data_IF_748810871060
#
_entry.id   IF_748810871060
#
_cell.length_a   1.000
_cell.length_b   1.000
_cell.length_c   1.000
_cell.angle_alpha   90.00
_cell.angle_beta   90.00
_cell.angle_gamma   90.00
#
_symmetry.space_group_name_H-M   'P 1'
#
loop_
_entity.id
_entity.type
_entity.pdbx_description
1 polymer ?
#
# COMPACT_ATOMS: atom_id res chain seq x y z
N UNK A 1 -13.50 -20.09 14.15
CA UNK A 1 -13.65 -18.44 14.58
C UNK A 1 -15.84 -18.27 13.79
N UNK A 2 -15.79 -18.32 12.93
CA UNK A 2 -16.83 -17.51 12.22
C UNK A 2 -16.62 -15.97 11.90
N UNK A 3 -17.63 -15.36 11.71
CA UNK A 3 -17.72 -14.04 10.79
C UNK A 3 -17.66 -13.27 12.40
N UNK A 4 -16.65 -12.45 12.39
CA UNK A 4 -16.62 -11.36 13.38
C UNK A 4 -17.76 -9.94 13.02
N UNK A 5 -17.62 -9.68 11.46
CA UNK A 5 -18.36 -9.03 11.01
C UNK A 5 -18.90 -9.55 9.35
N UNK A 6 -20.00 -8.37 8.44
CA UNK A 6 -20.66 -9.48 7.72
C UNK A 6 -19.98 -9.11 6.17
N UNK A 7 -18.72 -7.93 6.35
CA UNK A 7 -18.08 -7.92 4.77
C UNK A 7 -16.67 -7.13 4.96
N UNK A 8 -15.42 -7.15 4.77
CA UNK A 8 -14.29 -6.48 4.79
C UNK A 8 -14.17 -5.22 4.40
N UNK A 9 -14.15 -3.84 4.89
CA UNK A 9 -13.94 -2.27 4.65
C UNK A 9 -12.74 -2.50 3.55
N UNK A 10 -12.59 -2.16 2.70
CA UNK A 10 -11.54 -2.25 1.64
C UNK A 10 -11.10 -0.46 1.02
N UNK A 11 -9.75 -0.13 1.12
CA UNK A 11 -9.30 0.87 0.06
C UNK A 11 -8.74 0.86 -1.09
N UNK A 12 -8.90 1.84 -1.64
CA UNK A 12 -8.37 1.67 -3.05
C UNK A 12 -7.69 2.96 -3.33
N UNK A 13 -6.59 3.25 -4.45
CA UNK A 13 -5.84 3.38 -4.82
C UNK A 13 -6.02 4.58 -6.07
N UNK A 14 -5.89 6.16 -5.15
CA UNK A 14 -6.07 7.48 -6.07
C UNK A 14 -4.74 7.98 -6.41
N UNK A 15 -4.33 8.12 -7.55
CA UNK A 15 -3.08 8.59 -8.07
C UNK A 15 -3.29 9.65 -8.77
N UNK A 16 -2.39 10.56 -9.16
CA UNK A 16 -1.87 11.50 -9.90
C UNK A 16 -0.78 12.39 -10.34
N UNK A 17 -0.73 13.22 -11.20
CA UNK A 17 0.26 13.42 -11.72
C UNK A 17 0.35 15.02 -11.01
N UNK A 18 -0.96 15.45 -10.12
CA UNK A 18 -0.94 17.17 -9.57
C UNK A 18 -2.22 16.61 -8.39
N UNK A 19 -1.92 17.76 -7.05
CA UNK A 19 -3.07 17.22 -6.27
C UNK A 19 -4.79 17.46 -6.77
N UNK A 20 -4.25 17.97 -8.01
CA UNK A 20 -6.09 18.32 -8.43
C UNK A 20 -6.49 17.06 -8.98
N UNK A 21 -5.71 16.19 -9.93
CA UNK A 21 -6.00 15.07 -10.42
C UNK A 21 -5.76 13.84 -9.12
N UNK A 22 -5.54 14.27 -8.31
CA UNK A 22 -5.61 13.36 -7.45
C UNK A 22 -6.56 13.44 -6.39
N UNK A 23 -7.05 14.60 -6.09
CA UNK A 23 -8.27 15.23 -5.57
C UNK A 23 -9.63 14.30 -6.07
N UNK A 24 -9.67 14.49 -7.63
CA UNK A 24 -10.55 14.38 -8.21
C UNK A 24 -10.97 12.19 -8.53
N UNK A 25 -9.73 11.80 -8.32
CA UNK A 25 -9.97 10.28 -8.19
C UNK A 25 -9.97 9.91 -7.20
N UNK A 26 -9.61 10.53 -5.73
CA UNK A 26 -10.20 10.42 -4.77
C UNK A 26 -11.88 10.56 -3.69
N UNK A 27 -12.42 11.86 -4.75
CA UNK A 27 -13.96 12.11 -4.98
C UNK A 27 -14.66 10.92 -6.29
N UNK A 28 -14.40 10.47 -7.03
CA UNK A 28 -14.72 9.33 -7.51
C UNK A 28 -14.75 8.14 -6.45
N UNK A 29 -14.02 7.80 -5.76
CA UNK A 29 -14.15 6.76 -4.75
C UNK A 29 -15.09 6.90 -3.77
N UNK A 30 -14.85 8.00 -3.47
CA UNK A 30 -15.97 8.76 -2.52
C UNK A 30 -17.39 8.13 -2.93
N UNK A 31 -18.15 9.03 -4.12
CA UNK A 31 -19.10 8.89 -4.63
C UNK A 31 -19.41 7.19 -5.54
N UNK A 32 -18.68 6.70 -5.22
CA UNK A 32 -18.74 4.97 -5.40
C UNK A 32 -19.36 4.35 -3.97
N UNK A 33 -18.70 5.11 -2.87
CA UNK A 33 -19.42 4.66 -1.84
C UNK A 33 -18.02 3.98 -0.70
N UNK A 34 -16.68 4.37 -1.20
CA UNK A 34 -15.56 4.20 -0.36
C UNK A 34 -15.21 4.70 0.84
N UNK A 35 -14.72 3.91 2.04
CA UNK A 35 -14.60 4.64 3.16
C UNK A 35 -13.06 5.09 3.01
N UNK A 36 -12.39 4.69 2.65
CA UNK A 36 -10.74 4.50 2.58
C UNK A 36 -10.07 4.82 1.37
N UNK A 37 -9.14 5.30 1.21
CA UNK A 37 -8.18 5.80 0.05
C UNK A 37 -7.09 6.14 0.00
N UNK A 38 -6.03 5.34 -0.46
CA UNK A 38 -4.87 5.84 -0.56
C UNK A 38 -4.54 6.81 -1.55
N UNK A 39 -3.83 8.04 -0.97
CA UNK A 39 -3.84 8.42 -1.66
C UNK A 39 -1.99 8.67 -2.43
N UNK A 40 -2.14 8.51 -3.31
CA UNK A 40 -0.22 8.98 -3.88
C UNK A 40 -0.30 10.45 -4.85
N UNK A 41 1.18 10.42 -5.24
CA UNK A 41 1.09 11.64 -6.60
C UNK A 41 2.66 11.45 -7.24
N UNK A 42 1.87 10.53 -8.33
CA UNK A 42 3.14 10.27 -9.50
C UNK A 42 3.74 9.01 -9.00
N UNK A 43 2.79 7.85 -8.69
CA UNK A 43 3.57 6.69 -7.91
C UNK A 43 4.59 6.56 -6.75
N UNK A 44 5.10 5.67 -6.18
CA UNK A 44 6.23 5.66 -5.29
C UNK A 44 7.28 6.53 -5.95
N UNK A 45 8.00 7.69 -4.80
CA UNK A 45 9.01 8.74 -5.28
C UNK A 45 8.58 9.62 -5.98
N UNK A 46 7.22 9.41 -6.97
CA UNK A 46 6.57 10.82 -7.81
C UNK A 46 7.10 10.78 -8.61
N UNK A 47 7.50 9.66 -9.35
CA UNK A 47 8.65 9.77 -10.99
C UNK A 47 7.52 8.27 -11.50
N UNK A 48 6.32 8.20 -12.61
CA UNK A 48 5.75 7.90 -13.41
C UNK A 48 5.05 8.15 -15.01
N UNK A 49 5.79 7.71 -15.59
CA UNK A 49 5.44 8.18 -17.15
C UNK A 49 4.02 8.28 -17.41
N UNK A 50 3.35 7.04 -17.14
CA UNK A 50 1.59 6.83 -17.27
C UNK A 50 1.05 6.64 -16.25
N UNK A 51 0.53 7.22 -15.21
CA UNK A 51 0.02 7.04 -13.89
C UNK A 51 -1.48 6.25 -14.23
N UNK A 52 -1.98 6.00 -15.16
CA UNK A 52 -3.10 5.29 -15.97
C UNK A 52 -2.94 4.21 -16.23
N UNK A 53 -1.73 3.95 -16.15
CA UNK A 53 -1.15 2.26 -16.72
C UNK A 53 -1.31 1.64 -15.70
N UNK A 54 -1.86 -0.07 -15.40
CA UNK A 54 -1.47 -0.98 -14.54
C UNK A 54 0.18 -0.93 -14.22
N UNK A 55 0.64 -0.95 -15.37
CA UNK A 55 2.39 -1.37 -15.06
C UNK A 55 2.96 -0.17 -16.01
N UNK A 56 2.79 0.85 -14.72
CA UNK A 56 3.34 2.51 -14.77
C UNK A 56 4.66 2.03 -14.29
N UNK A 57 5.87 2.62 -15.30
CA UNK A 57 7.09 2.39 -15.08
C UNK A 57 7.85 3.72 -15.29
N UNK A 58 8.31 3.79 -13.72
CA UNK A 58 9.27 4.80 -13.75
C UNK A 58 10.24 5.32 -14.76
N UNK A 59 10.47 6.43 -15.37
CA UNK A 59 11.02 6.85 -16.59
C UNK A 59 12.13 7.82 -15.95
N UNK A 60 13.19 8.08 -16.74
CA UNK A 60 14.30 9.30 -16.47
C UNK A 60 13.52 10.41 -17.12
N UNK A 61 12.83 10.39 -18.24
CA UNK A 61 12.30 10.78 -19.02
C UNK A 61 10.93 11.88 -18.37
N UNK A 62 10.36 10.64 -17.71
CA UNK A 62 9.21 11.12 -17.30
C UNK A 62 9.08 12.19 -16.29
N UNK A 63 8.23 13.38 -16.53
CA UNK A 63 8.28 14.62 -15.67
C UNK A 63 7.97 14.05 -14.12
N UNK A 64 8.89 14.49 -12.97
CA UNK A 64 8.16 13.63 -11.70
C UNK A 64 7.42 14.60 -11.74
N UNK A 65 6.16 14.48 -10.93
CA UNK A 65 4.54 14.65 -10.34
C UNK A 65 4.70 15.93 -9.46
N UNK A 66 5.65 15.56 -8.58
CA UNK A 66 6.40 16.57 -7.72
C UNK A 66 7.14 17.83 -8.16
N UNK A 67 7.89 17.46 -9.38
CA UNK A 67 9.12 18.44 -9.69
C UNK A 67 8.06 19.51 -10.62
N UNK A 68 7.47 20.83 -9.61
CA UNK A 68 7.13 21.94 -10.07
C UNK A 68 8.02 23.21 -9.13
N UNK A 69 9.28 22.71 -8.50
CA UNK A 69 10.29 23.49 -8.27
C UNK A 69 11.57 23.53 -9.00
N UNK A 70 11.90 24.89 -9.14
CA UNK A 70 13.30 24.49 -9.65
C UNK A 70 14.47 23.72 -9.31
N UNK A 71 14.27 22.49 -8.98
CA UNK A 71 15.55 22.34 -7.74
C UNK A 71 16.80 22.65 -8.40
N UNK A 72 17.61 21.68 -7.20
CA UNK A 72 19.09 22.25 -7.29
C UNK A 72 19.89 21.68 -8.93
N UNK A 73 20.50 22.42 -9.33
CA UNK A 73 21.53 21.95 -10.23
C UNK A 73 22.07 20.70 -9.39
N UNK A 74 21.46 19.25 -9.66
CA UNK A 74 22.15 18.12 -9.37
C UNK A 74 22.94 17.25 -10.57
N UNK A 75 23.99 16.42 -10.19
CA UNK A 75 24.50 15.48 -10.99
C UNK A 75 23.52 14.60 -12.04
N UNK A 76 23.94 14.59 -13.20
CA UNK A 76 22.90 14.09 -13.69
C UNK A 76 23.86 13.14 -13.99
N UNK A 77 23.71 11.54 -13.15
CA UNK A 77 24.25 10.58 -13.50
C UNK A 77 23.86 9.69 -14.91
N UNK A 78 24.84 9.19 -15.10
CA UNK A 78 24.39 8.38 -16.39
C UNK A 78 24.23 6.73 -16.13
N UNK A 79 24.01 6.34 -14.84
CA UNK A 79 23.97 4.82 -14.91
C UNK A 79 22.30 4.58 -15.13
N UNK A 80 21.88 3.42 -15.48
CA UNK A 80 20.07 3.04 -15.91
C UNK A 80 19.51 2.72 -14.75
N UNK A 81 18.55 3.60 -14.71
CA UNK A 81 17.48 2.89 -13.68
C UNK A 81 16.55 3.44 -12.96
N UNK A 82 15.37 3.75 -12.49
CA UNK A 82 14.01 4.05 -12.02
C UNK A 82 14.42 5.34 -11.35
N UNK A 83 15.23 6.34 -11.35
CA UNK A 83 15.19 7.67 -10.97
C UNK A 83 13.92 8.61 -10.26
N UNK A 84 14.32 8.87 -8.91
CA UNK A 84 13.00 9.47 -8.63
C UNK A 84 14.24 10.22 -7.16
N UNK A 85 13.43 11.96 -7.36
CA UNK A 85 13.77 13.04 -5.70
C UNK A 85 13.34 12.72 -4.54
N UNK A 86 14.23 11.96 -3.54
CA UNK A 86 13.52 11.84 -2.40
C UNK A 86 12.97 13.42 -1.73
N UNK A 87 13.45 14.62 -1.41
CA UNK A 87 13.64 15.60 -1.14
C UNK A 87 12.21 16.39 -1.62
N UNK A 88 12.34 16.36 -3.02
CA UNK A 88 11.23 16.68 -3.39
C UNK A 88 10.08 15.80 -3.54
N UNK A 89 10.11 14.48 -3.39
CA UNK A 89 8.95 13.76 -2.92
C UNK A 89 8.79 14.28 -1.44
N UNK A 90 9.42 14.12 -0.58
CA UNK A 90 9.20 14.35 0.58
C UNK A 90 8.33 15.58 1.10
N UNK A 91 8.88 16.89 0.32
CA UNK A 91 8.48 17.87 0.81
C UNK A 91 7.00 17.92 -0.15
N UNK A 92 6.21 17.12 -1.39
CA UNK A 92 5.30 17.35 -1.87
C UNK A 92 3.97 16.56 -1.31
N UNK A 93 4.12 15.87 0.15
CA UNK A 93 2.83 14.88 0.45
C UNK A 93 2.33 15.96 1.38
N UNK A 94 2.84 16.41 2.47
CA UNK A 94 1.95 16.96 3.31
C UNK A 94 1.37 18.42 2.39
N UNK A 95 1.67 18.84 1.53
CA UNK A 95 1.00 19.70 0.65
C UNK A 95 0.24 19.32 -0.16
N UNK A 96 0.04 17.52 -1.14
CA UNK A 96 -0.97 16.42 -1.39
C UNK A 96 -2.19 17.07 -0.31
N UNK A 97 -1.49 16.30 1.21
CA UNK A 97 -2.79 16.20 2.19
C UNK A 97 -3.51 17.55 2.34
N UNK A 98 -2.84 18.76 2.45
CA UNK A 98 -2.90 19.54 2.81
C UNK A 98 -4.49 20.17 1.52
N UNK A 99 -4.24 19.99 0.36
CA UNK A 99 -5.32 20.21 -0.44
C UNK A 99 -6.20 19.37 -0.99
N UNK A 100 -5.85 18.18 -0.45
CA UNK A 100 -7.25 16.77 -0.97
C UNK A 100 -8.00 17.42 0.86
N UNK A 101 -7.72 17.17 2.47
CA UNK A 101 -8.23 18.07 3.08
C UNK A 101 -9.52 18.90 2.92
N UNK A 102 -8.63 20.04 2.32
CA UNK A 102 -9.34 21.56 2.23
C UNK A 102 -10.36 21.24 0.79
N UNK A 103 -10.83 20.11 0.08
CA UNK A 103 -11.34 19.85 -0.48
C UNK A 103 -12.45 18.89 -0.25
N UNK A 104 -12.02 17.84 0.26
CA UNK A 104 -13.25 16.97 1.36
C UNK A 104 -13.37 16.65 2.08
N UNK A 105 -13.04 17.43 3.21
CA UNK A 105 -12.87 17.52 4.54
C UNK A 105 -12.11 15.96 5.11
N UNK A 106 -12.44 15.60 6.28
CA UNK A 106 -12.72 14.63 7.63
C UNK A 106 -13.13 13.33 7.54
N UNK A 107 -13.96 13.40 6.84
CA UNK A 107 -14.43 11.89 7.05
C UNK A 107 -14.42 10.73 6.15
N UNK A 108 -13.59 10.82 4.78
CA UNK A 108 -12.91 9.79 4.06
C UNK A 108 -11.76 9.43 4.88
N UNK A 109 -11.25 8.18 5.11
CA UNK A 109 -10.12 7.74 5.81
C UNK A 109 -9.02 7.94 4.54
N UNK A 110 -8.07 8.59 4.90
CA UNK A 110 -6.51 8.53 3.64
C UNK A 110 -5.53 8.24 4.15
N UNK A 111 -5.09 7.66 3.19
CA UNK A 111 -3.41 6.74 3.41
C UNK A 111 -3.32 7.13 2.99
N UNK A 112 -1.44 6.77 3.10
CA UNK A 112 -0.09 7.05 2.01
C UNK A 112 0.58 5.98 2.23
N UNK A 113 1.54 5.35 1.41
CA UNK A 113 2.18 4.65 1.37
C UNK A 113 4.12 5.73 1.20
N UNK A 114 5.06 5.20 1.49
CA UNK A 114 6.18 6.14 1.69
C UNK A 114 7.16 4.80 0.61
N UNK A 115 6.77 3.61 1.11
CA UNK A 115 7.39 2.30 0.08
C UNK A 115 8.72 2.63 0.63
N UNK A 116 9.38 2.68 1.55
CA UNK A 116 10.94 2.85 1.79
C UNK A 116 11.38 3.96 1.25
N UNK A 117 10.97 4.81 0.38
CA UNK A 117 11.85 5.94 -0.61
C UNK A 117 12.40 6.90 0.22
N UNK A 118 12.72 6.99 1.97
CA UNK A 118 12.82 7.85 2.34
C UNK A 118 14.02 7.45 3.09
N UNK A 119 15.51 8.15 3.81
CA UNK A 119 15.78 7.74 4.80
C UNK A 119 15.08 8.28 6.20
N UNK A 120 15.62 7.44 7.40
CA UNK A 120 14.53 7.40 8.55
C UNK A 120 14.32 8.40 9.15
N UNK A 121 15.60 9.66 8.98
CA UNK A 121 15.02 11.05 9.20
C UNK A 121 13.49 11.94 8.60
N UNK A 122 13.58 11.88 7.41
CA UNK A 122 13.12 12.64 6.41
C UNK A 122 11.87 11.28 6.38
N UNK A 123 11.86 10.25 6.53
CA UNK A 123 10.16 9.87 6.94
C UNK A 123 9.57 10.19 8.20
N UNK A 124 10.08 10.17 9.11
CA UNK A 124 10.03 11.06 10.56
C UNK A 124 9.65 12.32 10.54
N UNK A 125 10.06 13.41 10.27
CA UNK A 125 9.70 14.53 9.62
C UNK A 125 8.48 14.99 8.71
N UNK A 126 8.04 13.53 7.78
CA UNK A 126 7.23 13.38 6.88
C UNK A 126 5.75 13.31 7.94
N UNK A 127 6.23 12.14 8.84
CA UNK A 127 5.06 11.28 9.70
C UNK A 127 4.25 12.34 10.44
N UNK A 128 5.41 13.64 11.08
CA UNK A 128 4.88 14.56 11.39
C UNK A 128 3.91 16.00 11.09
N UNK A 129 5.08 15.91 9.83
CA UNK A 129 4.04 17.00 9.28
C UNK A 129 2.70 16.91 8.44
N UNK A 130 2.45 15.49 8.92
CA UNK A 130 1.36 14.64 8.10
C UNK A 130 -0.51 14.53 9.29
N UNK A 131 0.48 14.86 10.83
CA UNK A 131 -0.54 14.77 11.72
C UNK A 131 -1.46 15.72 11.93
N UNK A 132 -1.69 16.41 11.10
CA UNK A 132 -2.86 17.70 10.90
C UNK A 132 -3.94 17.03 9.79
N UNK A 133 -3.44 16.01 8.77
CA UNK A 133 -4.65 15.17 8.05
C UNK A 133 -4.99 14.29 8.52
N UNK A 134 -4.33 13.63 9.98
CA UNK A 134 -5.10 12.50 10.27
C UNK A 134 -5.31 11.14 9.46
N UNK A 135 -4.15 10.96 8.94
CA UNK A 135 -4.18 10.04 8.00
C UNK A 135 -4.47 8.56 8.57
N UNK A 136 -5.55 7.61 8.17
CA UNK A 136 -5.66 6.12 8.37
C UNK A 136 -4.85 5.06 9.41
N UNK A 137 -3.40 5.41 8.12
CA UNK A 137 -1.92 5.06 8.60
C UNK A 137 -1.24 6.09 7.74
N UNK A 138 -0.07 5.70 7.63
CA UNK A 138 1.33 5.82 6.63
C UNK A 138 1.92 4.71 7.08
N UNK A 139 2.49 4.13 5.56
CA UNK A 139 2.85 3.14 5.38
C UNK A 139 4.03 3.05 4.96
N UNK A 140 4.86 1.87 5.20
CA UNK A 140 6.53 1.83 5.02
C UNK A 140 7.20 2.97 5.04
N UNK A 141 7.30 3.51 6.27
CA UNK A 141 8.13 5.06 6.39
C UNK A 141 9.57 4.16 6.50
N UNK A 142 10.15 3.10 6.92
CA UNK A 142 11.45 2.60 7.17
C UNK A 142 11.24 1.01 5.85
N UNK A 143 12.91 0.73 5.75
CA UNK A 143 13.31 -0.61 4.76
C UNK A 143 12.84 -1.81 6.23
N UNK A 144 12.59 -2.94 6.06
CA UNK A 144 12.54 -4.15 6.92
C UNK A 144 13.84 -4.08 7.94
N UNK A 145 15.06 -3.31 7.49
CA UNK A 145 16.07 -3.68 7.98
C UNK A 145 16.72 -2.37 9.50
N UNK A 146 15.76 -1.81 9.25
CA UNK A 146 15.67 -0.50 10.16
C UNK A 146 14.71 -0.58 11.04
N UNK A 147 14.54 -1.37 11.88
CA UNK A 147 13.41 -1.44 12.99
C UNK A 147 13.51 -0.63 14.19
N UNK A 148 15.01 -0.29 14.37
CA UNK A 148 15.30 0.34 15.50
C UNK A 148 14.76 1.80 15.48
N UNK A 149 14.77 2.48 14.11
CA UNK A 149 13.91 3.65 14.04
C UNK A 149 12.44 4.02 14.43
N UNK A 150 11.81 2.64 14.35
CA UNK A 150 10.60 2.55 14.52
C UNK A 150 10.21 3.21 15.99
N UNK A 151 11.23 3.09 17.53
CA UNK A 151 10.94 3.56 18.54
C UNK A 151 11.57 5.12 18.56
N UNK A 152 12.71 5.90 17.69
CA UNK A 152 12.24 7.18 17.57
C UNK A 152 11.35 7.71 16.63
N UNK A 153 10.62 7.04 16.10
CA UNK A 153 9.59 7.52 15.22
C UNK A 153 8.38 7.97 16.05
N UNK A 154 8.19 6.57 17.02
CA UNK A 154 6.77 7.04 17.80
C UNK A 154 6.88 7.51 19.12
N UNK A 155 8.09 8.01 19.35
CA UNK A 155 8.67 9.07 20.44
C UNK A 155 8.18 10.52 19.75
N UNK A 156 7.66 10.80 18.68
CA UNK A 156 7.72 11.92 18.00
C UNK A 156 6.94 12.37 17.10
N UNK A 157 5.93 11.64 16.91
CA UNK A 157 4.50 11.46 16.29
C UNK A 157 3.19 10.69 17.08
N UNK A 158 2.07 11.15 16.55
CA UNK A 158 0.87 10.22 16.15
C UNK A 158 -0.02 9.46 15.53
N UNK A 159 1.06 9.86 13.60
CA UNK A 159 0.64 9.42 12.81
C UNK A 159 0.48 7.88 12.82
N UNK A 160 -0.86 7.09 12.69
CA UNK A 160 -0.78 5.74 12.61
C UNK A 160 0.20 5.09 11.87
N UNK A 161 0.76 4.37 12.32
CA UNK A 161 1.99 3.33 11.08
C UNK A 161 1.42 1.79 10.62
N UNK A 162 1.85 1.77 9.85
CA UNK A 162 1.53 0.39 8.49
C UNK A 162 3.20 -0.11 8.44
N UNK A 163 3.02 -1.59 8.95
CA UNK A 163 4.84 -1.30 8.20
C UNK A 163 3.98 -3.56 7.80
N UNK A 164 4.57 -3.75 6.64
CA UNK A 164 5.73 -5.25 6.94
C UNK A 164 4.91 -5.72 5.93
N UNK A 165 4.63 -5.48 4.46
CA UNK A 165 4.32 -5.83 3.24
C UNK A 165 5.58 -6.54 2.70
N UNK A 166 7.06 -6.49 2.80
CA UNK A 166 8.22 -7.06 2.82
C UNK A 166 8.60 -7.95 3.90
N UNK A 167 7.95 -8.45 4.96
CA UNK A 167 8.19 -9.30 6.17
C UNK A 167 8.12 -10.91 5.40
N UNK A 168 9.43 -11.49 5.86
CA UNK A 168 9.73 -12.88 5.33
C UNK A 168 10.10 -13.69 6.43
N UNK A 169 10.33 -12.81 7.90
CA UNK A 169 10.37 -13.08 8.91
C UNK A 169 10.20 -12.89 10.03
N UNK A 170 10.16 -13.61 10.88
CA UNK A 170 9.49 -13.35 12.35
C UNK A 170 10.18 -12.74 13.27
N UNK A 171 11.18 -12.36 12.95
CA UNK A 171 12.88 -11.18 13.51
C UNK A 171 12.11 -9.63 13.58
N UNK A 172 11.88 -9.52 12.11
CA UNK A 172 11.26 -8.20 11.53
C UNK A 172 9.77 -7.75 11.95
N UNK A 173 8.65 -8.70 12.32
CA UNK A 173 7.73 -7.98 13.15
C UNK A 173 7.29 -8.27 14.45
N UNK A 174 8.41 -9.16 15.59
CA UNK A 174 8.34 -9.36 16.63
C UNK A 174 8.58 -8.03 17.63
N UNK A 175 9.86 -7.23 17.42
CA UNK A 175 9.75 -6.25 18.20
C UNK A 175 8.60 -4.88 17.87
N UNK A 176 8.31 -4.76 16.22
CA UNK A 176 7.18 -4.16 16.13
C UNK A 176 5.92 -4.12 17.03
N UNK A 177 5.50 -4.89 16.87
CA UNK A 177 4.53 -5.63 17.56
C UNK A 177 4.61 -5.80 19.16
N UNK A 178 5.38 -6.33 19.40
CA UNK A 178 5.79 -6.59 21.14
C UNK A 178 5.68 -5.20 21.69
N UNK A 179 6.28 -4.11 20.86
CA UNK A 179 6.12 -2.79 21.34
C UNK A 179 5.50 -1.98 21.03
N UNK A 180 4.63 -2.02 20.27
CA UNK A 180 3.81 -1.33 19.94
C UNK A 180 4.31 -0.29 18.82
N UNK A 181 4.53 -0.13 17.76
CA UNK A 181 5.41 0.54 17.33
C UNK A 181 4.91 0.63 16.02
N UNK A 182 4.05 -0.22 15.91
CA UNK A 182 3.01 -0.41 14.52
C UNK A 182 1.40 -0.25 15.01
N UNK A 183 0.86 0.36 14.02
CA UNK A 183 -0.64 0.54 14.46
C UNK A 183 -1.42 -0.32 13.66
N UNK A 184 -0.48 -0.89 12.29
CA UNK A 184 -1.07 -2.32 11.58
C UNK A 184 -0.02 -3.09 11.17
N UNK A 185 0.02 -4.41 11.01
CA UNK A 185 0.44 -5.12 10.36
C UNK A 185 0.23 -5.47 8.86
N UNK A 186 1.18 -5.40 7.85
CA UNK A 186 1.17 -5.20 6.53
C UNK A 186 1.26 -6.70 5.92
N UNK A 187 1.62 -7.74 6.58
CA UNK A 187 2.20 -9.19 6.13
C UNK A 187 1.40 -9.50 4.46
N UNK A 188 2.13 -9.89 3.69
CA UNK A 188 1.91 -10.54 2.76
C UNK A 188 1.89 -11.70 3.07
N UNK A 189 0.76 -12.37 2.98
CA UNK A 189 0.11 -13.60 3.72
C UNK A 189 0.55 -14.83 2.79
N UNK A 190 0.90 -15.03 1.79
CA UNK A 190 2.10 -16.01 0.93
C UNK A 190 3.50 -15.90 1.35
N UNK A 191 4.02 -14.69 1.44
CA UNK A 191 5.23 -14.33 1.82
C UNK A 191 5.73 -14.53 3.14
N UNK A 192 4.69 -14.98 3.99
CA UNK A 192 5.19 -15.12 5.49
C UNK A 192 5.09 -16.90 5.68
N UNK A 193 4.40 -17.47 4.56
CA UNK A 193 4.29 -18.98 4.41
C UNK A 193 3.24 -19.58 4.42
N UNK A 194 2.09 -18.65 4.54
CA UNK A 194 0.32 -18.63 4.07
C UNK A 194 -0.62 -18.44 5.21
N UNK A 195 -1.75 -19.26 5.33
CA UNK A 195 -2.53 -18.87 5.99
C UNK A 195 -2.70 -18.90 7.03
N UNK A 196 -1.81 -20.28 7.55
CA UNK A 196 -1.32 -20.55 9.44
C UNK A 196 -0.39 -19.98 10.27
N UNK A 197 0.95 -19.37 9.58
CA UNK A 197 1.59 -18.37 10.19
C UNK A 197 0.94 -16.76 10.31
N UNK A 198 0.22 -16.91 9.09
CA UNK A 198 -0.62 -15.31 9.21
C UNK A 198 -2.17 -15.35 10.15
N UNK A 199 -2.69 -16.54 10.22
CA UNK A 199 -3.48 -16.39 11.90
C UNK A 199 -2.75 -16.48 13.29
N UNK A 200 -1.61 -17.04 13.07
CA UNK A 200 -1.15 -16.61 14.66
C UNK A 200 -0.26 -15.30 14.36
N UNK A 201 -0.09 -14.88 13.37
CA UNK A 201 0.37 -13.01 13.63
C UNK A 201 -0.79 -12.52 13.99
N UNK A 202 -1.94 -12.55 12.97
CA UNK A 202 -3.17 -12.55 13.97
C UNK A 202 -3.42 -11.92 14.85
N UNK A 203 -3.43 -13.15 15.77
CA UNK A 203 -3.95 -13.12 17.21
C UNK A 203 -2.63 -12.87 18.05
N UNK A 204 -1.21 -12.71 17.60
CA UNK A 204 -0.12 -11.69 17.62
C UNK A 204 -0.69 -10.46 18.08
N UNK A 205 -1.18 -9.93 17.00
CA UNK A 205 -1.15 -8.64 16.48
C UNK A 205 -2.21 -8.12 17.70
N UNK A 206 -3.69 -8.93 17.80
CA UNK A 206 -4.47 -8.81 18.38
C UNK A 206 -4.07 -8.46 20.11
N UNK A 207 -3.35 -9.44 20.76
CA UNK A 207 -3.03 -9.25 22.32
C UNK A 207 -2.19 -8.03 22.28
N UNK A 208 -2.24 -6.88 21.30
CA UNK A 208 -0.82 -5.92 21.71
C UNK A 208 -1.46 -5.08 20.86
N UNK A 209 -3.03 -5.33 20.61
CA UNK A 209 -4.07 -3.91 19.90
C UNK A 209 -3.44 -3.52 18.81
N UNK A 210 -2.81 -4.30 17.95
CA UNK A 210 -2.05 -4.08 16.58
C UNK A 210 -3.13 -4.92 15.57
N UNK A 211 -3.65 -4.14 14.48
CA UNK A 211 -4.60 -4.38 13.45
C UNK A 211 -4.34 -5.21 12.38
N UNK A 212 -4.95 -6.05 11.53
CA UNK A 212 -4.23 -6.58 10.33
C UNK A 212 -4.70 -5.74 8.99
N UNK A 213 -3.61 -4.97 8.50
CA UNK A 213 -4.17 -4.68 6.78
C UNK A 213 -3.09 -5.44 5.66
N UNK A 214 -3.53 -6.74 5.41
CA UNK A 214 -2.56 -7.62 4.43
C UNK A 214 -2.53 -6.79 3.29
N UNK A 215 -1.55 -6.97 2.97
CA UNK A 215 -1.05 -6.98 1.64
C UNK A 215 -1.80 -7.34 0.74
N UNK A 216 -2.13 -6.80 -0.22
CA UNK A 216 -3.28 -7.26 -1.54
C UNK A 216 -3.28 -6.64 -2.98
N UNK A 217 -2.15 -6.43 -3.59
CA UNK A 217 -1.91 -5.89 -4.82
C UNK A 217 -2.44 -6.68 -5.69
N UNK A 218 -2.24 -6.46 -6.94
CA UNK A 218 -2.55 -6.78 -8.13
C UNK A 218 -1.86 -8.25 -8.60
N UNK A 219 -0.50 -8.45 -7.82
CA UNK A 219 -0.18 -9.62 -7.61
C UNK A 219 -0.20 -10.81 -7.00
N UNK A 220 -1.57 -10.23 -6.01
CA UNK A 220 -2.25 -11.22 -4.87
C UNK A 220 -3.22 -11.98 -6.45
N UNK A 221 -3.23 -13.52 -6.36
CA UNK A 221 -3.96 -14.14 -7.35
C UNK A 221 -5.55 -13.53 -6.48
N UNK A 222 -7.13 -14.08 -6.75
CA UNK A 222 -8.16 -13.89 -6.41
C UNK A 222 -8.49 -15.36 -5.47
N UNK A 223 -7.35 -16.00 -5.32
CA UNK A 223 -7.69 -17.17 -4.54
C UNK A 223 -6.61 -16.34 -3.13
N UNK A 224 -5.75 -15.87 -3.43
CA UNK A 224 -5.09 -15.08 -2.12
C UNK A 224 -5.55 -14.13 -1.64
N UNK A 225 -6.57 -13.16 -2.39
CA UNK A 225 -7.52 -12.36 -1.60
C UNK A 225 -8.76 -13.05 -1.23
N UNK A 226 -9.16 -14.27 -1.51
CA UNK A 226 -10.12 -15.30 -0.71
C UNK A 226 -9.33 -15.44 0.80
N UNK A 227 -8.09 -15.27 0.77
CA UNK A 227 -7.80 -16.33 1.80
C UNK A 227 -7.65 -15.29 2.94
N UNK A 228 -7.27 -13.69 2.22
CA UNK A 228 -6.78 -12.38 2.87
C UNK A 228 -8.34 -12.34 3.54
N UNK A 229 -9.45 -12.14 2.97
CA UNK A 229 -10.93 -11.89 3.38
C UNK A 229 -11.48 -13.19 4.33
N UNK A 230 -11.10 -14.07 4.27
CA UNK A 230 -11.57 -15.49 5.23
C UNK A 230 -10.69 -15.08 6.87
N UNK A 231 -9.78 -14.31 6.58
CA UNK A 231 -8.86 -13.87 7.66
C UNK A 231 -9.30 -13.08 8.01
N UNK A 232 -9.63 -11.84 7.51
CA UNK A 232 -10.00 -10.42 8.00
C UNK A 232 -11.65 -10.61 8.80
N UNK A 233 -12.54 -11.57 8.05
CA UNK A 233 -14.03 -11.90 8.32
C UNK A 233 -13.78 -12.34 9.83
N UNK A 234 -12.66 -13.15 10.30
CA UNK A 234 -12.37 -13.82 11.34
C UNK A 234 -11.78 -13.07 12.49
N UNK A 235 -11.32 -12.16 12.37
CA UNK A 235 -10.39 -11.29 13.27
C UNK A 235 -10.69 -10.34 13.59
N UNK A 236 -11.27 -10.35 15.07
CA UNK A 236 -11.45 -9.06 15.63
C UNK A 236 -10.41 -7.78 16.09
N UNK A 237 -9.56 -8.07 15.36
CA UNK A 237 -8.36 -6.80 15.54
C UNK A 237 -8.39 -6.41 14.15
N UNK A 238 -9.43 -7.27 12.73
CA UNK A 238 -9.52 -6.66 11.34
C UNK A 238 -9.56 -4.76 11.30
N UNK A 239 -8.53 -4.30 10.66
CA UNK A 239 -8.45 -2.98 10.49
C UNK A 239 -9.00 -2.41 8.84
N UNK A 240 -8.63 -3.09 7.57
CA UNK A 240 -8.67 -3.03 6.26
C UNK A 240 -8.13 -3.75 5.36
N UNK A 241 -9.17 -3.90 4.11
CA UNK A 241 -8.32 -5.25 3.25
C UNK A 241 -7.89 -3.76 2.22
N UNK A 242 -7.02 -4.75 1.97
CA UNK A 242 -5.92 -3.69 0.44
C UNK A 242 -6.63 -4.52 -0.86
N UNK A 243 -7.15 -4.48 -1.84
CA UNK A 243 -7.69 -5.16 -3.22
C UNK A 243 -7.92 -4.37 -3.88
N UNK A 244 -7.40 -5.13 -5.47
CA UNK A 244 -7.45 -4.62 -6.93
C UNK A 244 -8.76 -4.71 -7.23
N UNK A 245 -9.55 -4.34 -8.43
CA UNK A 245 -10.60 -4.23 -8.78
C UNK A 245 -10.20 -5.65 -9.84
N UNK A 246 -11.20 -6.70 -9.46
CA UNK A 246 -11.37 -8.11 -10.64
C UNK A 246 -12.16 -8.08 -11.51
N UNK A 247 -11.39 -7.81 -12.56
CA UNK A 247 -11.37 -7.88 -14.03
C UNK A 247 -12.16 -8.77 -14.96
N UNK A 248 -12.98 -8.80 -15.74
CA UNK A 248 -13.83 -10.09 -16.57
C UNK A 248 -12.73 -10.99 -15.99
N UNK A 249 -11.32 -11.12 -17.03
CA UNK A 249 -10.47 -11.85 -17.17
C UNK A 249 -10.13 -12.71 -15.89
N UNK A 250 -10.10 -11.89 -14.77
CA UNK A 250 -9.80 -13.25 -13.78
C UNK A 250 -11.24 -13.02 -12.65
N UNK A 251 -12.06 -12.61 -13.15
CA UNK A 251 -13.46 -13.70 -12.93
C UNK A 251 -13.65 -14.75 -13.88
N UNK A 252 -13.56 -14.80 -15.10
CA UNK A 252 -13.15 -16.02 -15.82
C UNK A 252 -12.72 -17.35 -15.26
N UNK A 253 -11.37 -16.77 -14.97
CA UNK A 253 -10.25 -17.54 -14.93
C UNK A 253 -10.65 -18.02 -13.30
N UNK A 254 -11.16 -17.36 -12.16
CA UNK A 254 -11.09 -17.68 -11.06
C UNK A 254 -12.37 -17.49 -10.39
N UNK A 255 -13.72 -18.34 -10.82
CA UNK A 255 -14.79 -18.18 -10.60
C UNK A 255 -15.18 -18.89 -8.98
N UNK A 256 -15.71 -17.91 -8.22
CA UNK A 256 -16.11 -17.16 -6.76
C UNK A 256 -15.51 -16.20 -6.09
N UNK A 257 -14.45 -15.48 -7.52
CA UNK A 257 -13.59 -14.46 -6.68
C UNK A 257 -14.58 -13.30 -5.87
N UNK A 258 -14.17 -12.78 -4.73
CA UNK A 258 -14.80 -11.70 -3.88
C UNK A 258 -15.72 -10.67 -4.29
N UNK A 259 -16.44 -10.30 -4.32
CA UNK A 259 -17.35 -9.38 -4.81
C UNK A 259 -17.19 -7.85 -3.88
N UNK A 260 -16.90 -6.49 -5.20
CA UNK A 260 -16.35 -5.87 -4.45
C UNK A 260 -18.06 -4.49 -4.73
N UNK A 261 -18.56 -4.10 -3.35
CA UNK A 261 -19.86 -3.56 -3.19
C UNK A 261 -19.91 -2.72 -2.38
N UNK A 262 -20.14 -1.30 -2.44
CA UNK A 262 -20.35 -0.35 -1.52
C UNK A 262 -18.95 0.17 -0.72
N UNK A 263 -18.10 -0.07 -1.13
CA UNK A 263 -16.64 0.45 -0.28
C UNK A 263 -16.39 -1.12 0.89
N UNK A 264 -17.08 -2.45 0.57
CA UNK A 264 -16.01 -3.25 1.45
C UNK A 264 -16.14 -4.61 0.00
N UNK A 265 -15.49 -5.48 0.33
CA UNK A 265 -15.14 -7.20 0.40
C UNK A 265 -16.26 -7.86 0.74
N UNK A 266 -17.00 -8.75 0.30
CA UNK A 266 -18.22 -10.07 0.59
C UNK A 266 -17.45 -11.18 0.17
N UNK A 267 -17.45 -12.03 0.81
CA UNK A 267 -17.31 -13.51 0.46
C UNK A 267 -18.41 -13.78 0.12
N UNK A 268 -18.66 -15.04 -1.05
CA UNK A 268 -19.19 -15.90 -0.67
C UNK A 268 -20.37 -17.22 0.15
N UNK A 269 -20.67 -18.03 0.19
CA UNK A 269 -21.18 -18.75 1.15
C UNK A 269 -20.62 -20.48 0.64
N UNK A 270 -19.87 -20.43 -0.75
CA UNK A 270 -19.47 -21.82 -0.51
C UNK A 270 -18.74 -22.35 -0.06
N UNK A 271 -17.85 -23.66 0.14
CA UNK A 271 -17.16 -24.11 0.94
C UNK A 271 -15.33 -23.83 0.76
N UNK A 272 -14.58 -24.27 1.36
CA UNK A 272 -13.17 -24.03 1.47
C UNK A 272 -13.27 -22.81 1.40
N UNK A 273 -12.09 -22.02 0.19
CA UNK A 273 -12.41 -20.75 0.09
C UNK A 273 -13.35 -19.94 -0.70
N UNK A 274 -14.04 -21.01 -1.13
CA UNK A 274 -15.21 -20.43 -2.12
C UNK A 274 -14.55 -19.54 -3.99
N UNK A 275 -13.15 -20.14 -3.66
CA UNK A 275 -12.92 -19.52 -5.05
C UNK A 275 -11.89 -20.70 -5.64
N UNK A 276 -12.25 -21.26 -6.98
CA UNK A 276 -11.26 -22.12 -7.92
C UNK A 276 -10.73 -21.91 -8.94
N UNK A 277 -10.13 -22.58 -9.50
CA UNK A 277 -9.46 -21.83 -10.74
C UNK A 277 -9.62 -23.20 -12.36
N UNK A 278 -10.41 -22.16 -13.29
CA UNK A 278 -10.18 -22.97 -14.27
C UNK A 278 -9.04 -23.18 -15.04
N UNK A 279 -8.30 -24.08 -15.68
CA UNK A 279 -6.94 -24.01 -15.65
C UNK A 279 -7.27 -24.10 -17.52
N UNK A 280 -8.03 -24.59 -18.35
CA UNK A 280 -8.54 -23.93 -19.40
C UNK A 280 -8.24 -22.52 -20.40
N UNK A 281 -9.61 -21.88 -18.93
CA UNK A 281 -9.47 -20.36 -19.13
C UNK A 281 -7.65 -19.69 -18.55
N UNK A 282 -7.77 -20.18 -18.11
CA UNK A 282 -6.18 -19.85 -17.47
C UNK A 282 -4.66 -20.15 -18.61
N UNK A 283 -5.18 -21.16 -19.20
CA UNK A 283 -3.67 -21.47 -20.04
C UNK A 283 -3.72 -20.26 -21.14
N UNK A 284 -4.96 -19.43 -21.33
CA UNK A 284 -5.14 -18.03 -22.34
C UNK A 284 -4.06 -16.90 -22.25
N UNK A 285 -3.29 -17.49 -21.01
CA UNK A 285 -2.97 -15.97 -20.04
C UNK A 285 -1.16 -16.70 -19.93
N UNK A 286 -0.77 -16.66 -20.52
CA UNK A 286 0.93 -17.48 -20.37
C UNK A 286 1.49 -16.12 -19.74
N UNK A 287 2.28 -16.79 -18.79
CA UNK A 287 3.04 -15.95 -17.70
C UNK A 287 3.85 -15.40 -18.62
N UNK A 288 4.35 -14.36 -18.55
CA UNK A 288 5.59 -13.27 -19.33
C UNK A 288 6.61 -12.59 -18.23
N UNK A 289 7.86 -13.27 -18.66
CA UNK A 289 8.90 -12.91 -17.32
C UNK A 289 9.69 -11.93 -18.10
N UNK A 290 9.98 -10.61 -17.47
CA UNK A 290 10.21 -9.47 -17.70
C UNK A 290 11.19 -8.54 -16.49
N UNK A 291 11.97 -7.86 -16.59
CA UNK A 291 12.37 -7.31 -15.62
C UNK A 291 11.99 -6.35 -15.12
N UNK A 292 11.79 -6.38 -13.85
CA UNK A 292 10.89 -5.43 -13.19
C UNK A 292 11.71 -4.43 -13.26
N UNK A 293 11.42 -3.52 -13.81
CA UNK A 293 12.83 -2.63 -13.90
C UNK A 293 12.44 -1.02 -13.25
N UNK A 294 11.30 -0.81 -12.09
CA UNK A 294 11.06 -0.28 -11.11
C UNK A 294 11.92 -0.54 -9.77
N UNK A 295 12.31 -1.97 -9.44
CA UNK A 295 13.17 -1.81 -8.61
C UNK A 295 14.73 -1.47 -8.48
N UNK A 296 14.96 -0.86 -9.81
CA UNK A 296 16.31 -0.68 -9.87
C UNK A 296 16.20 0.98 -9.41
N UNK A 297 15.59 1.31 -8.39
CA UNK A 297 15.31 2.75 -7.92
C UNK A 297 16.73 3.81 -7.71
N UNK A 298 16.72 4.40 -8.06
CA UNK A 298 17.72 5.74 -8.14
C UNK A 298 17.45 7.08 -7.55
N UNK A 299 18.31 7.65 -7.04
CA UNK A 299 18.39 8.90 -6.44
C UNK A 299 18.93 9.78 -7.50
N UNK A 300 19.12 10.88 -7.72
CA UNK A 300 19.55 11.69 -8.76
C UNK A 300 21.09 11.54 -9.13
N UNK A 301 21.66 11.39 -7.80
CA UNK A 301 23.33 11.00 -8.15
C UNK A 301 23.73 10.06 -8.47
N UNK A 302 22.88 8.77 -8.56
CA UNK A 302 22.94 7.64 -8.86
C UNK A 302 22.93 5.85 -8.11
N UNK A 303 22.82 7.00 -6.70
CA UNK A 303 22.67 5.99 -5.52
C UNK A 303 21.65 4.78 -5.64
N UNK A 304 21.62 3.67 -5.88
CA UNK A 304 20.50 2.76 -6.08
C UNK A 304 20.03 2.68 -4.75
N UNK A 305 18.53 2.82 -4.15
CA UNK A 305 18.00 2.54 -3.44
C UNK A 305 17.14 1.79 -3.29
N UNK A 306 16.78 1.85 -2.26
CA UNK A 306 15.48 0.20 -1.63
C UNK A 306 14.62 0.68 -2.43
N UNK A 307 13.43 0.15 -2.81
CA UNK A 307 12.61 0.07 -4.55
C UNK A 307 11.09 0.33 -3.63
#
# INVERSE_FOLDING_TARGET
GGKCREAAMVYRHADGREPQEVTENVIKYQEQGFLAVRCQMGGYGGRVKDITAATAVPSKEAPQATHRGKGLERLDSSFPGAYYDPEVYARSIPQLFEYVRSKIGFDLLLLHDIHERLVPIDAIRMAKALEPYRLFFLEDPFAPDQIEWFRRLRQQTATPIAMGELHTNQVEWRALIAEQLIDFIRAHISAIGGFTPAKKLAALCESFGVRTAWHGPGDVSPIGHAANLHLDLASPNFGVQEVINFGEPLREVFPGTPEMRGGYLWANDKPGWGVDIDEQAAAKYPASFKTVEWTQSRWPDGTLWTP
#
